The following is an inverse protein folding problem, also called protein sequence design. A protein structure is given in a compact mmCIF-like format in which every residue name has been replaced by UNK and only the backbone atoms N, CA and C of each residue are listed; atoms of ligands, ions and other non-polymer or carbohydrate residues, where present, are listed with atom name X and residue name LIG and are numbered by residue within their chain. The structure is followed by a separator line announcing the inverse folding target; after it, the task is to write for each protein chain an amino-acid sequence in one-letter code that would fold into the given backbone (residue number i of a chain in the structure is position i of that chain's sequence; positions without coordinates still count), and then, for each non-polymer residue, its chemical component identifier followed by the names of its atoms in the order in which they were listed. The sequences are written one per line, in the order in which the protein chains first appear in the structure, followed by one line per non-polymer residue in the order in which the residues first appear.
data_IF_496967969325
#
_entry.id   IF_496967969325
#
_cell.length_a   1.000
_cell.length_b   1.000
_cell.length_c   1.000
_cell.angle_alpha   90.00
_cell.angle_beta   90.00
_cell.angle_gamma   90.00
#
_symmetry.space_group_name_H-M   'P 1'
#
loop_
_entity.id
_entity.type
_entity.pdbx_description
1 polymer ?
#
# COMPACT_ATOMS: atom_id res chain seq x y z
N UNK A 1 -5.73 12.51 -26.73
CA UNK A 1 -4.78 11.84 -28.12
C UNK A 1 -5.53 10.85 -27.90
N UNK A 2 -6.06 10.08 -29.86
CA UNK A 2 -6.75 9.08 -29.57
C UNK A 2 -5.71 7.64 -28.94
N UNK A 3 -4.46 7.53 -29.22
CA UNK A 3 -4.25 6.27 -28.54
C UNK A 3 -3.90 6.24 -27.45
N UNK A 4 -3.84 7.34 -26.33
CA UNK A 4 -4.71 7.16 -25.01
C UNK A 4 -5.18 5.86 -24.72
N UNK A 5 -6.57 5.62 -25.47
CA UNK A 5 -7.91 5.41 -25.58
C UNK A 5 -7.57 3.91 -25.71
N UNK A 6 -6.51 3.62 -26.62
CA UNK A 6 -5.75 1.81 -27.22
C UNK A 6 -5.09 1.03 -26.31
N UNK A 7 -4.36 2.33 -25.36
CA UNK A 7 -3.86 1.54 -24.37
C UNK A 7 -4.48 1.67 -22.64
N UNK A 8 -5.67 2.14 -23.22
CA UNK A 8 -7.01 2.07 -21.75
C UNK A 8 -5.90 2.61 -20.86
N UNK A 9 -5.52 3.86 -20.91
CA UNK A 9 -4.51 4.41 -19.73
C UNK A 9 -5.65 5.53 -19.83
N UNK A 10 -6.13 5.96 -18.69
CA UNK A 10 -7.30 6.96 -17.53
C UNK A 10 -6.05 8.04 -16.95
N UNK A 11 -5.21 7.00 -16.13
CA UNK A 11 -4.36 8.50 -15.34
C UNK A 11 -3.07 7.65 -15.23
N UNK A 12 -2.28 8.92 -14.61
CA UNK A 12 -0.66 8.33 -14.34
C UNK A 12 -0.93 8.07 -12.75
N UNK A 13 -0.17 7.61 -12.02
CA UNK A 13 -0.35 6.80 -10.42
C UNK A 13 1.30 7.70 -9.93
N UNK A 14 1.72 7.64 -8.89
CA UNK A 14 2.68 8.56 -8.48
C UNK A 14 3.51 7.71 -8.57
N UNK A 15 3.26 6.33 -8.19
CA UNK A 15 4.29 5.18 -8.14
C UNK A 15 4.75 4.96 -9.77
N UNK A 16 3.68 5.17 -10.99
CA UNK A 16 4.08 5.35 -12.24
C UNK A 16 4.91 6.38 -12.76
N UNK A 17 4.89 7.45 -11.85
CA UNK A 17 5.94 8.67 -12.29
C UNK A 17 7.41 8.08 -11.96
N UNK A 18 7.72 7.71 -10.87
CA UNK A 18 8.95 6.89 -10.31
C UNK A 18 9.10 5.93 -11.31
N UNK A 19 8.55 5.78 -12.01
CA UNK A 19 9.07 4.00 -13.23
C UNK A 19 10.17 4.52 -14.05
N UNK A 20 11.32 4.26 -13.96
CA UNK A 20 12.26 5.12 -15.41
C UNK A 20 12.04 4.08 -16.76
N UNK A 21 11.90 4.99 -17.75
CA UNK A 21 11.25 4.95 -19.30
C UNK A 21 10.91 3.27 -19.45
N UNK A 22 11.99 2.32 -19.57
CA UNK A 22 11.52 0.88 -20.35
C UNK A 22 10.45 0.09 -19.26
N UNK A 23 10.53 0.45 -18.02
CA UNK A 23 9.87 -0.61 -17.65
C UNK A 23 8.21 0.27 -17.55
N UNK A 24 8.53 1.38 -17.23
CA UNK A 24 6.69 2.26 -17.77
C UNK A 24 6.41 1.79 -18.95
N UNK A 25 7.25 1.53 -20.15
CA UNK A 25 6.67 1.47 -21.49
C UNK A 25 6.41 0.02 -21.57
N UNK A 26 7.43 -0.92 -20.88
CA UNK A 26 7.01 -2.22 -21.35
C UNK A 26 5.52 -2.34 -20.67
N UNK A 27 5.23 -2.21 -18.97
CA UNK A 27 3.79 -2.23 -18.56
C UNK A 27 2.84 -1.56 -18.38
N UNK A 28 2.81 -0.46 -19.60
CA UNK A 28 1.56 0.57 -19.72
C UNK A 28 1.30 0.57 -21.58
N UNK A 29 2.62 -0.23 -22.36
CA UNK A 29 2.05 0.35 -23.80
C UNK A 29 2.00 -1.02 -24.48
N UNK A 30 2.65 -2.11 -23.71
CA UNK A 30 3.02 -3.48 -24.58
C UNK A 30 2.13 -4.56 -23.76
N UNK A 31 1.84 -4.39 -22.09
CA UNK A 31 1.15 -4.80 -21.71
C UNK A 31 -0.54 -4.95 -21.35
N UNK A 32 -1.60 -5.40 -21.93
CA UNK A 32 -2.91 -5.40 -22.14
C UNK A 32 -3.14 -5.16 -20.46
N UNK A 33 -4.76 -4.52 -20.30
CA UNK A 33 -4.87 -4.27 -19.04
C UNK A 33 -4.97 -5.83 -17.95
N UNK A 34 -5.53 -7.26 -18.87
CA UNK A 34 -5.58 -7.74 -18.34
C UNK A 34 -4.43 -8.71 -17.85
N UNK A 35 -3.40 -8.29 -18.71
CA UNK A 35 -1.86 -8.87 -18.53
C UNK A 35 -1.68 -8.37 -16.84
N UNK A 36 -1.86 -7.04 -17.36
CA UNK A 36 -0.69 -5.72 -15.93
C UNK A 36 -1.64 -6.70 -14.43
N UNK A 37 -2.69 -6.78 -14.74
CA UNK A 37 -3.41 -7.82 -13.52
C UNK A 37 -2.98 -8.42 -12.96
N UNK A 38 -2.03 -9.90 -13.75
CA UNK A 38 -1.70 -10.50 -13.51
C UNK A 38 -0.30 -10.50 -12.74
N UNK A 39 0.49 -9.23 -12.92
CA UNK A 39 1.55 -8.85 -12.37
C UNK A 39 1.34 -8.47 -10.52
N UNK A 40 2.06 -9.85 -10.49
CA UNK A 40 1.90 -10.05 -8.64
C UNK A 40 3.44 -9.16 -8.21
N UNK A 41 2.64 -8.44 -7.29
CA UNK A 41 3.84 -7.34 -6.53
C UNK A 41 4.22 -8.48 -5.38
N UNK A 42 4.26 -9.50 -5.27
CA UNK A 42 4.97 -10.30 -4.20
C UNK A 42 4.50 -10.12 -2.82
N UNK A 43 4.71 -11.41 -2.02
CA UNK A 43 4.06 -11.30 -0.81
C UNK A 43 4.52 -9.51 0.31
N UNK A 44 5.07 -9.11 0.27
CA UNK A 44 5.94 -8.08 1.09
C UNK A 44 5.02 -7.22 0.72
N UNK A 45 4.36 -6.82 -0.64
CA UNK A 45 3.71 -5.91 -1.43
C UNK A 45 2.01 -6.23 -0.15
N UNK A 46 1.65 -7.87 -0.50
CA UNK A 46 0.65 -7.91 -0.03
C UNK A 46 0.65 -7.75 1.83
N UNK A 47 1.77 -7.85 2.47
CA UNK A 47 1.59 -7.96 4.04
C UNK A 47 1.84 -6.42 4.46
N UNK A 48 2.05 -5.79 3.50
CA UNK A 48 2.10 -4.18 3.50
C UNK A 48 0.49 -3.91 3.83
N UNK A 49 -0.24 -4.21 2.65
CA UNK A 49 -1.59 -3.94 2.28
C UNK A 49 -2.45 -4.56 3.77
N UNK A 50 -2.01 -6.06 4.26
CA UNK A 50 -2.98 -6.42 5.37
C UNK A 50 -2.46 -5.35 6.68
N UNK A 51 -1.21 -4.67 6.54
CA UNK A 51 -1.32 -3.93 7.69
C UNK A 51 -2.18 -2.47 7.63
N UNK A 52 -1.99 -2.43 6.89
CA UNK A 52 -2.99 -1.37 6.22
C UNK A 52 -4.41 -1.30 6.71
N UNK A 53 -5.08 -2.43 6.06
CA UNK A 53 -6.42 -3.07 6.64
C UNK A 53 -6.47 -3.15 7.66
N UNK A 54 -5.89 -3.32 8.59
CA UNK A 54 -5.91 -3.46 9.78
C UNK A 54 -6.02 -1.91 10.67
N UNK A 55 -4.91 -1.30 10.31
CA UNK A 55 -4.93 0.59 10.59
C UNK A 55 -6.42 0.87 9.99
N UNK A 56 -6.81 0.65 8.71
CA UNK A 56 -8.17 1.49 8.52
C UNK A 56 -9.50 0.80 9.30
N UNK A 57 -9.27 0.04 9.80
CA UNK A 57 -10.42 -0.78 11.02
C UNK A 57 -10.45 -0.14 12.22
N UNK A 58 -9.00 0.26 12.84
CA UNK A 58 -8.82 1.49 13.94
C UNK A 58 -9.30 2.66 13.78
N UNK A 59 -8.17 2.77 12.58
CA UNK A 59 -8.56 4.91 12.38
C UNK A 59 -9.09 5.63 11.59
N UNK A 60 -9.58 4.40 10.48
CA UNK A 60 -10.67 5.29 8.88
C UNK A 60 -12.00 5.11 9.86
N UNK A 61 -12.24 6.77 9.73
CA UNK A 61 -13.74 6.69 9.76
C UNK A 61 -15.20 5.79 8.47
N UNK A 62 -14.11 5.51 7.84
CA UNK A 62 -15.14 5.53 6.33
C UNK A 62 -14.13 3.99 6.30
N UNK A 63 -15.32 3.14 5.15
CA UNK A 63 -15.13 1.76 4.90
C UNK A 63 -15.69 1.89 3.28
N UNK A 64 -14.95 1.24 2.53
CA UNK A 64 -15.58 0.57 1.11
C UNK A 64 -16.80 -0.20 1.10
N UNK A 65 -17.93 0.15 0.25
CA UNK A 65 -18.47 -1.04 0.25
C UNK A 65 -18.21 -1.85 -0.23
N UNK A 66 -18.80 -3.16 0.24
CA UNK A 66 -18.53 -4.33 -0.63
C UNK A 66 -19.82 -4.69 -1.60
N UNK A 67 -19.60 -5.76 -2.85
CA UNK A 67 -20.54 -5.55 -3.69
C UNK A 67 -21.09 -7.16 -2.94
N UNK A 68 -22.52 -7.61 -3.68
CA UNK A 68 -23.01 -8.80 -3.42
C UNK A 68 -22.29 -10.03 -2.94
N UNK A 69 -20.79 -10.07 -3.96
CA UNK A 69 -19.94 -10.77 -4.31
C UNK A 69 -18.96 -10.85 -2.97
N UNK A 70 -18.94 -9.97 -2.36
CA UNK A 70 -18.12 -9.38 -1.29
C UNK A 70 -16.77 -8.71 -1.55
N UNK A 71 -16.51 -8.37 -2.89
CA UNK A 71 -15.17 -7.39 -3.47
C UNK A 71 -15.76 -6.08 -3.02
N UNK A 72 -14.98 -5.26 -3.00
CA UNK A 72 -14.80 -4.21 -2.37
C UNK A 72 -15.08 -3.22 -3.68
N UNK A 73 -16.04 -2.26 -3.66
CA UNK A 73 -16.27 -0.81 -5.02
C UNK A 73 -15.34 -0.12 -4.18
N UNK A 74 -14.50 0.22 -5.11
CA UNK A 74 -13.45 1.23 -4.79
C UNK A 74 -13.97 2.93 -4.82
N UNK A 75 -15.21 2.83 -5.09
CA UNK A 75 -16.16 4.38 -5.64
C UNK A 75 -17.00 4.18 -4.80
N UNK A 76 -17.59 3.43 -3.59
CA UNK A 76 -18.34 3.72 -2.60
C UNK A 76 -18.35 3.38 -1.50
N UNK A 77 -17.71 4.45 -0.91
CA UNK A 77 -17.30 4.65 1.12
C UNK A 77 -18.91 5.13 1.99
N UNK A 78 -18.96 4.11 2.75
CA UNK A 78 -19.59 4.27 4.00
C UNK A 78 -18.84 4.71 5.03
N UNK A 79 -19.99 5.24 6.03
CA UNK A 79 -19.07 5.97 7.39
C UNK A 79 -19.49 4.86 8.32
N UNK A 80 -18.52 3.98 9.00
CA UNK A 80 -18.07 2.83 10.12
C UNK A 80 -19.00 3.59 11.26
N UNK A 81 -19.71 3.15 11.66
CA UNK A 81 -20.48 3.56 13.07
C UNK A 81 -19.75 2.58 13.84
N UNK A 82 -18.90 3.71 14.60
CA UNK A 82 -18.60 3.23 15.95
C UNK A 82 -16.95 2.94 15.65
N UNK A 83 -16.13 2.87 16.20
CA UNK A 83 -14.70 2.29 16.31
C UNK A 83 -14.69 0.96 17.18
N UNK A 84 -14.05 0.03 16.42
CA UNK A 84 -14.03 -1.14 16.39
C UNK A 84 -12.55 -1.98 17.12
N UNK A 85 -13.08 -2.69 18.01
CA UNK A 85 -12.06 -2.69 19.09
C UNK A 85 -10.59 -3.01 18.20
N UNK A 86 -9.39 -2.75 19.13
CA UNK A 86 -7.76 -3.10 18.19
C UNK A 86 -7.71 -4.87 18.10
N UNK A 87 -7.97 -5.72 18.85
CA UNK A 87 -8.11 -7.12 18.93
C UNK A 87 -8.49 -7.54 17.64
N UNK A 88 -9.56 -6.90 16.86
CA UNK A 88 -10.36 -7.32 16.13
C UNK A 88 -9.35 -7.02 14.08
N UNK A 89 -8.92 -6.04 14.09
CA UNK A 89 -8.22 -5.14 13.01
C UNK A 89 -7.00 -5.87 12.83
N UNK A 90 -6.00 -6.88 13.90
CA UNK A 90 -5.33 -7.76 13.52
C UNK A 90 -5.41 -8.80 12.69
N UNK A 91 -6.89 -9.45 13.44
CA UNK A 91 -7.87 -10.44 12.64
C UNK A 91 -8.18 -9.90 10.84
N UNK A 92 -8.30 -8.71 10.66
CA UNK A 92 -8.97 -8.29 9.66
C UNK A 92 -7.38 -8.82 8.90
N UNK A 93 -6.43 -7.93 9.11
CA UNK A 93 -4.97 -7.98 8.85
C UNK A 93 -4.64 -9.36 8.46
N UNK A 94 -4.30 -9.98 9.18
CA UNK A 94 -4.18 -11.61 9.09
C UNK A 94 -5.21 -12.26 7.70
N UNK A 95 -6.75 -12.44 7.97
CA UNK A 95 -7.54 -13.03 7.26
C UNK A 95 -7.20 -11.98 5.32
N UNK A 96 -6.90 -10.96 5.61
CA UNK A 96 -6.50 -10.67 4.32
C UNK A 96 -5.27 -11.19 4.30
N UNK A 97 -4.08 -11.11 4.99
CA UNK A 97 -2.89 -11.65 4.17
C UNK A 97 -2.99 -13.07 3.72
N UNK A 98 -3.79 -14.08 4.56
CA UNK A 98 -3.85 -14.96 4.28
C UNK A 98 -5.12 -15.90 2.86
N UNK A 99 -5.32 -14.73 2.93
CA UNK A 99 -6.15 -15.13 1.11
C UNK A 99 -5.21 -14.61 -0.04
N UNK A 100 -4.08 -14.11 0.52
CA UNK A 100 -3.28 -13.44 -0.42
C UNK A 100 -1.81 -14.83 -0.90
N UNK A 101 -1.98 -16.13 -0.34
CA UNK A 101 -1.40 -17.11 -0.35
C UNK A 101 -1.59 -17.48 -1.55
N UNK A 102 -0.11 -18.19 -2.73
CA UNK A 102 -0.15 -18.12 -3.53
C UNK A 102 1.00 -19.60 -3.58
N UNK A 103 0.92 -20.49 -3.80
CA UNK A 103 1.58 -21.92 -3.81
C UNK A 103 2.58 -21.55 -4.91
N UNK A 104 3.34 -20.17 -5.27
CA UNK A 104 3.91 -19.61 -5.96
C UNK A 104 5.23 -20.20 -5.43
N UNK A 105 6.35 -21.35 -6.14
CA UNK A 105 7.55 -21.91 -5.09
C UNK A 105 8.84 -21.12 -4.66
N UNK A 106 8.46 -19.83 -5.30
CA UNK A 106 9.69 -18.70 -5.19
C UNK A 106 9.26 -17.63 -3.99
N UNK A 107 7.60 -18.07 -3.78
CA UNK A 107 7.10 -17.10 -2.82
C UNK A 107 6.68 -17.41 -1.53
N UNK A 108 6.17 -18.64 -1.28
CA UNK A 108 5.58 -19.50 -0.49
C UNK A 108 7.01 -19.56 0.91
N UNK A 109 8.36 -19.29 1.22
CA UNK A 109 9.15 -19.21 1.95
C UNK A 109 9.08 -17.73 2.20
N UNK A 110 8.74 -16.37 1.39
CA UNK A 110 8.88 -15.27 1.43
C UNK A 110 7.15 -14.60 2.14
N UNK A 111 6.54 -15.27 2.23
CA UNK A 111 4.86 -15.48 2.59
C UNK A 111 5.19 -15.73 4.14
N UNK A 112 5.75 -16.94 4.07
CA UNK A 112 5.96 -17.58 5.92
C UNK A 112 6.41 -16.75 6.45
N UNK A 113 7.76 -16.64 6.29
CA UNK A 113 8.47 -15.07 6.75
C UNK A 113 7.59 -13.76 6.94
N UNK A 114 7.00 -13.50 6.07
CA UNK A 114 6.34 -12.07 6.82
C UNK A 114 4.98 -12.68 7.52
N UNK A 115 4.36 -13.93 7.25
CA UNK A 115 3.53 -14.38 8.13
C UNK A 115 3.84 -13.76 9.70
N UNK A 116 5.11 -14.99 9.78
CA UNK A 116 5.43 -14.69 11.61
C UNK A 116 5.92 -12.81 11.67
N UNK A 117 6.38 -12.86 10.63
CA UNK A 117 6.71 -11.18 11.34
C UNK A 117 5.50 -10.23 11.41
N UNK A 118 4.02 -10.69 10.83
CA UNK A 118 3.03 -9.91 11.05
C UNK A 118 2.83 -9.10 12.07
N UNK A 119 2.26 -9.79 13.37
CA UNK A 119 2.03 -9.68 14.65
C UNK A 119 2.50 -8.43 14.79
N UNK A 120 4.50 -8.47 14.93
CA UNK A 120 5.18 -7.34 15.86
C UNK A 120 5.39 -6.18 14.28
N UNK A 121 5.69 -6.29 13.25
CA UNK A 121 4.84 -4.96 12.27
C UNK A 121 3.62 -4.51 12.58
N UNK A 122 2.84 -5.07 13.02
CA UNK A 122 0.89 -4.54 12.91
C UNK A 122 0.71 -3.86 14.37
N UNK A 123 1.98 -4.34 14.99
CA UNK A 123 2.36 -3.86 16.66
C UNK A 123 3.01 -2.42 16.38
N UNK A 124 4.14 -2.55 15.92
CA UNK A 124 4.67 -1.17 15.55
C UNK A 124 3.90 -0.29 14.84
N UNK A 125 3.46 -0.20 13.67
CA UNK A 125 2.04 0.33 13.11
C UNK A 125 1.15 0.75 14.19
N UNK A 126 0.59 0.47 14.79
CA UNK A 126 -0.33 0.83 15.78
C UNK A 126 0.05 1.76 16.77
N UNK A 127 1.72 1.47 17.29
CA UNK A 127 1.95 2.37 17.75
C UNK A 127 2.37 3.90 17.26
N UNK A 128 3.02 3.73 16.04
CA UNK A 128 3.33 5.03 15.43
C UNK A 128 1.96 5.60 14.84
N UNK A 129 1.54 5.10 14.82
CA UNK A 129 -0.34 5.89 14.71
C UNK A 129 -0.69 6.48 15.46
N UNK A 130 -1.10 6.12 16.95
CA UNK A 130 -1.41 6.40 18.27
C UNK A 130 -0.34 7.51 18.67
N UNK A 131 1.05 7.52 18.25
CA UNK A 131 1.93 9.09 18.68
C UNK A 131 1.69 9.89 17.90
N UNK A 132 1.38 9.59 16.16
CA UNK A 132 1.07 10.56 15.38
C UNK A 132 -0.57 11.48 15.66
N UNK A 133 -1.27 10.53 16.09
CA UNK A 133 -2.60 10.77 16.68
C UNK A 133 -3.05 11.78 15.73
N UNK A 134 -3.34 11.66 14.62
CA UNK A 134 -4.35 12.11 13.70
C UNK A 134 -5.73 12.77 14.54
N UNK A 135 -5.98 13.90 14.67
CA UNK A 135 -7.22 14.34 15.32
C UNK A 135 -8.27 14.67 14.35
N UNK A 136 -9.74 14.49 14.62
CA UNK A 136 -11.39 14.75 13.82
C UNK A 136 -11.17 13.55 12.65
N UNK A 137 -11.90 13.57 12.20
CA UNK A 137 -12.48 12.36 11.09
C UNK A 137 -11.18 12.01 9.83
N UNK A 138 -11.32 10.89 10.30
CA UNK A 138 -9.97 10.14 9.06
C UNK A 138 -10.49 9.61 8.13
N UNK A 139 -10.55 9.82 6.93
CA UNK A 139 -10.73 9.11 5.85
C UNK A 139 -9.25 7.69 5.50
N UNK A 140 -9.68 6.98 4.57
CA UNK A 140 -8.39 6.21 4.12
C UNK A 140 -8.48 5.91 2.37
N UNK A 141 -7.57 5.69 2.14
CA UNK A 141 -7.35 5.15 0.55
C UNK A 141 -8.36 6.61 -0.17
N UNK A 142 -8.65 7.20 0.09
CA UNK A 142 -9.47 8.55 -0.98
C UNK A 142 -8.70 9.25 -2.15
N UNK A 143 -9.53 9.61 -3.00
CA UNK A 143 -8.59 9.22 -4.23
C UNK A 143 -8.41 11.01 -4.68
N UNK A 144 -7.32 11.38 -4.43
CA UNK A 144 -7.01 12.47 -5.21
C UNK A 144 -6.42 12.76 -6.08
N UNK A 145 -6.61 14.03 -6.69
CA UNK A 145 -6.32 14.72 -8.16
C UNK A 145 -5.36 15.56 -8.45
N UNK A 146 -4.71 15.55 -9.43
CA UNK A 146 -4.04 16.50 -9.89
C UNK A 146 -3.53 16.61 -11.43
N UNK A 147 -3.60 18.14 -11.79
CA UNK A 147 -3.27 17.88 -13.67
C UNK A 147 -1.86 18.36 -13.31
N UNK A 148 -1.12 17.84 -13.39
CA UNK A 148 0.57 18.03 -13.87
C UNK A 148 0.63 19.05 -15.07
N UNK A 149 1.56 19.86 -15.10
CA UNK A 149 1.79 20.65 -16.69
C UNK A 149 2.92 19.53 -17.26
N UNK A 150 2.68 19.55 -18.77
CA UNK A 150 3.45 18.51 -19.36
C UNK A 150 2.66 17.05 -19.57
N UNK A 151 1.70 16.96 -18.32
CA UNK A 151 1.04 15.50 -18.25
C UNK A 151 -0.33 15.80 -18.99
N UNK A 152 0.04 14.30 -19.93
CA UNK A 152 -1.68 14.37 -21.21
C UNK A 152 -2.97 14.05 -20.44
N UNK A 153 -2.69 12.81 -19.10
CA UNK A 153 -3.69 12.48 -18.25
C UNK A 153 -3.41 13.12 -16.84
N UNK A 154 -4.92 12.80 -15.85
CA UNK A 154 -4.79 13.92 -15.08
C UNK A 154 -3.53 12.52 -13.57
N UNK A 155 -2.87 13.35 -12.73
CA UNK A 155 -1.84 12.11 -12.17
C UNK A 155 -3.44 11.86 -10.55
N UNK A 156 -3.56 10.48 -10.29
CA UNK A 156 -4.51 10.28 -9.14
C UNK A 156 -3.61 9.40 -8.75
N UNK A 157 -3.62 9.56 -7.33
CA UNK A 157 -3.13 8.73 -6.06
C UNK A 157 -4.08 8.75 -5.11
N UNK A 158 -3.72 8.18 -3.85
CA UNK A 158 -4.42 7.43 -2.57
C UNK A 158 -3.36 7.15 -1.58
N UNK A 159 -3.61 8.74 -0.49
CA UNK A 159 -2.70 8.93 0.92
C UNK A 159 -3.63 7.65 1.57
N UNK A 160 -2.61 6.64 2.40
CA UNK A 160 -2.80 5.78 3.16
C UNK A 160 -4.21 6.17 4.05
N UNK A 161 -4.02 7.32 5.07
CA UNK A 161 -4.85 8.33 5.80
C UNK A 161 -4.90 9.32 5.68
N UNK A 162 -6.16 9.70 5.81
CA UNK A 162 -5.63 11.39 5.89
C UNK A 162 -7.29 12.08 6.61
N UNK A 163 -6.66 13.42 7.59
CA UNK A 163 -7.86 14.22 8.07
C UNK A 163 -7.59 15.57 7.24
N UNK A 164 -8.60 16.51 7.61
CA UNK A 164 -8.28 17.99 7.26
C UNK A 164 -7.38 18.34 7.12
N UNK A 165 -6.22 18.19 7.58
CA UNK A 165 -4.80 18.84 7.93
C UNK A 165 -3.68 18.10 7.59
N UNK A 166 -3.71 16.90 7.60
CA UNK A 166 -2.78 15.74 7.34
C UNK A 166 -3.03 14.68 6.69
N UNK A 167 -2.14 14.17 6.17
CA UNK A 167 -2.00 12.39 5.83
C UNK A 167 -1.05 12.04 6.22
N UNK A 168 -1.23 10.62 6.14
CA UNK A 168 -0.06 9.55 6.25
C UNK A 168 0.11 9.19 5.33
N UNK A 169 1.60 8.46 4.84
CA UNK A 169 1.94 7.75 3.77
C UNK A 169 2.29 6.11 4.74
N UNK A 170 1.90 5.02 4.87
CA UNK A 170 2.57 4.07 5.58
C UNK A 170 3.60 3.00 4.64
N UNK A 171 4.53 3.19 4.92
CA UNK A 171 5.70 1.98 4.35
C UNK A 171 6.17 1.06 5.30
N UNK A 172 5.64 -0.18 4.80
CA UNK A 172 6.33 -1.17 5.58
C UNK A 172 7.72 -1.82 4.95
N UNK A 173 8.58 -2.16 5.78
CA UNK A 173 9.80 -2.65 5.48
C UNK A 173 9.59 -4.24 6.22
N UNK A 174 9.85 -5.41 5.03
CA UNK A 174 10.13 -6.78 5.59
C UNK A 174 11.44 -7.51 4.99
N UNK A 175 11.68 -8.15 5.96
CA UNK A 175 12.69 -9.16 5.41
C UNK A 175 12.91 -9.48 4.11
N UNK A 176 14.20 -9.73 3.63
CA UNK A 176 14.91 -10.22 2.02
C UNK A 176 14.88 -11.43 1.99
N UNK A 177 14.42 -12.27 1.51
CA UNK A 177 14.99 -13.20 0.84
C UNK A 177 16.70 -13.36 0.49
N UNK A 178 17.47 -13.69 1.13
CA UNK A 178 18.85 -14.05 1.21
C UNK A 178 19.43 -15.05 -0.19
N UNK A 179 20.59 -14.79 -0.12
CA UNK A 179 21.65 -16.07 -1.40
C UNK A 179 21.44 -17.24 -0.60
N UNK A 180 21.55 -17.09 0.97
CA UNK A 180 21.87 -18.44 1.33
C UNK A 180 21.06 -18.90 1.75
N UNK A 181 20.88 -20.33 1.39
CA UNK A 181 20.61 -21.31 1.94
C UNK A 181 20.96 -22.24 3.20
N UNK A 182 19.74 -22.87 3.89
CA UNK A 182 20.06 -23.07 4.92
C UNK A 182 20.33 -24.48 5.02
N UNK A 183 20.38 -25.31 5.61
CA UNK A 183 20.79 -27.09 6.18
C UNK A 183 19.28 -28.03 5.70
N UNK A 184 18.32 -27.91 6.25
CA UNK A 184 16.91 -27.54 5.67
C UNK A 184 16.18 -26.90 3.88
N UNK A 185 16.98 -26.53 3.53
CA UNK A 185 17.20 -26.12 2.10
C UNK A 185 15.95 -25.01 1.87
N UNK A 186 15.58 -24.30 3.51
CA UNK A 186 14.87 -23.03 3.11
C UNK A 186 16.09 -21.62 3.08
N UNK A 187 15.48 -20.56 2.09
CA UNK A 187 16.23 -19.23 2.16
C UNK A 187 16.30 -19.01 3.10
N UNK A 188 17.70 -18.25 3.79
CA UNK A 188 17.76 -16.99 4.66
C UNK A 188 17.39 -15.88 4.31
N UNK A 189 17.11 -14.98 5.58
CA UNK A 189 16.23 -13.71 5.09
C UNK A 189 17.21 -13.07 6.15
N UNK A 190 17.10 -11.88 5.49
CA UNK A 190 17.90 -10.72 5.82
C UNK A 190 17.00 -9.86 6.49
N UNK A 191 17.30 -8.99 7.36
CA UNK A 191 16.67 -8.08 7.77
C UNK A 191 17.03 -6.62 7.15
N UNK A 192 15.86 -5.64 7.35
CA UNK A 192 15.96 -4.82 6.50
C UNK A 192 16.18 -3.28 7.49
N UNK A 193 17.39 -2.57 7.79
CA UNK A 193 17.07 -2.06 8.83
C UNK A 193 16.34 -0.67 8.24
N UNK A 194 15.96 0.04 8.93
CA UNK A 194 15.28 1.23 8.89
C UNK A 194 16.49 2.63 8.45
N UNK A 195 16.11 3.15 7.53
CA UNK A 195 16.76 4.15 6.90
C UNK A 195 17.22 5.64 8.03
N UNK A 196 17.91 6.64 8.38
CA UNK A 196 17.48 8.15 8.52
C UNK A 196 16.98 8.49 7.81
N UNK A 197 17.42 8.28 6.40
CA UNK A 197 16.61 9.53 5.43
C UNK A 197 15.73 8.56 4.49
N UNK A 198 13.86 9.17 4.35
CA UNK A 198 13.27 8.14 4.28
C UNK A 198 14.12 7.80 2.30
N UNK A 199 13.58 6.73 1.66
CA UNK A 199 13.67 6.75 -0.13
C UNK A 199 12.77 8.09 -0.94
N UNK A 200 13.96 8.47 -1.80
CA UNK A 200 13.38 9.53 -2.78
C UNK A 200 12.27 9.33 -3.13
N UNK A 201 11.72 7.88 -3.88
CA UNK A 201 10.89 7.76 -4.56
C UNK A 201 9.29 7.67 -3.59
N UNK A 202 9.25 7.79 -1.89
CA UNK A 202 8.77 8.28 -0.74
C UNK A 202 8.14 9.11 -0.94
N UNK A 203 9.35 10.06 -0.81
CA UNK A 203 9.31 11.56 -0.82
C UNK A 203 8.45 12.24 -2.09
N UNK A 204 8.83 11.84 -3.21
CA UNK A 204 8.15 12.53 -4.44
C UNK A 204 6.51 12.44 -3.97
N UNK A 205 6.25 10.65 -3.91
CA UNK A 205 5.19 9.99 -3.47
C UNK A 205 4.33 11.28 -2.38
N UNK A 206 5.00 11.74 -1.28
CA UNK A 206 4.18 12.47 -0.31
C UNK A 206 4.59 14.12 -0.86
N UNK A 207 4.99 14.39 -1.46
CA UNK A 207 4.87 15.87 -2.55
C UNK A 207 4.15 15.99 -3.09
N UNK A 208 3.49 14.90 -4.00
CA UNK A 208 2.76 14.54 -5.25
C UNK A 208 1.44 14.62 -4.13
N UNK A 209 0.81 13.93 -3.12
CA UNK A 209 -0.18 13.35 -2.48
C UNK A 209 -0.22 14.99 -1.60
N UNK A 210 0.50 16.10 -1.24
CA UNK A 210 0.63 17.62 -0.51
C UNK A 210 0.19 18.35 -1.50
N UNK A 211 0.21 18.51 -2.86
CA UNK A 211 0.52 19.50 -3.56
C UNK A 211 -1.44 18.97 -4.25
N UNK A 212 -1.86 17.83 -4.11
CA UNK A 212 -2.76 17.10 -4.46
C UNK A 212 -3.82 18.08 -3.56
N UNK A 213 -3.46 17.49 -2.17
CA UNK A 213 -4.40 17.81 -1.50
C UNK A 213 -4.35 19.29 -0.66
N UNK A 214 -3.07 19.83 -0.54
CA UNK A 214 -2.88 21.07 0.14
C UNK A 214 -2.84 20.70 1.90
N UNK A 215 -2.50 19.04 2.03
CA UNK A 215 -1.91 18.84 3.38
C UNK A 215 -0.80 18.23 3.59
N UNK A 216 -0.25 18.31 5.15
CA UNK A 216 0.95 18.33 5.68
C UNK A 216 1.12 17.18 5.56
N UNK A 217 2.17 16.03 4.58
CA UNK A 217 3.05 15.36 4.50
C UNK A 217 3.37 14.47 5.84
N UNK A 218 2.85 13.40 6.59
CA UNK A 218 3.64 11.99 7.23
C UNK A 218 3.96 11.06 6.57
N UNK A 219 5.28 10.81 6.23
CA UNK A 219 5.90 9.36 6.03
C UNK A 219 5.80 8.41 7.05
N UNK A 220 5.26 7.75 7.53
CA UNK A 220 4.93 6.36 8.26
C UNK A 220 5.99 5.04 8.08
N UNK A 221 7.25 5.19 8.32
CA UNK A 221 7.84 3.68 7.73
C UNK A 221 8.19 2.94 8.95
N UNK A 222 7.48 1.64 9.24
CA UNK A 222 7.58 0.95 10.31
C UNK A 222 7.95 -0.41 9.66
N UNK A 223 8.98 -1.35 10.59
CA UNK A 223 9.23 -2.55 10.39
C UNK A 223 8.56 -3.74 11.56
N UNK A 224 9.28 -4.91 11.59
CA UNK A 224 9.32 -5.61 13.17
C UNK A 224 9.73 -5.41 14.65
N UNK A 225 10.39 -4.25 15.06
CA UNK A 225 11.17 -3.64 15.88
C UNK A 225 10.64 -2.64 16.55
#
# INVERSE_FOLDING_TARGET
PEWVKDYELNHHSPSQLNNIDGKWCYEYLYLSQKQRRKIYFGSRADAGTAIAKGLQFIYSDYEWEKDAAGNYNKNKIKKIEGKQAPNRAFDVALDYYNKKFTNHDTEKYQFKDNLERLPGVFHTAVKAFAEINLKGEVESERNVFINLLGCILPCIGRPDFENKTHFIELKTKWRRKGRTIRADGSPAFNYVKLKDQPDAAHVLQTQFYAMATGKKPILCVVNED
#
